data_IF_754628894885
#
_entry.id   IF_754628894885
#
_cell.length_a   1.000
_cell.length_b   1.000
_cell.length_c   1.000
_cell.angle_alpha   90.00
_cell.angle_beta   90.00
_cell.angle_gamma   90.00
#
_symmetry.space_group_name_H-M   'P 1'
#
loop_
_entity.id
_entity.type
_entity.pdbx_description
1 polymer ?
#
# COMPACT_ATOMS: atom_id res chain seq x y z
N UNK A 1 13.42 4.27 4.44
CA UNK A 1 14.57 3.64 3.22
C UNK A 1 15.58 3.66 3.61
N UNK A 2 16.38 4.33 3.71
CA UNK A 2 18.09 4.32 4.25
C UNK A 2 18.05 3.40 5.57
N UNK A 3 17.05 3.30 6.30
CA UNK A 3 16.92 2.31 7.77
C UNK A 3 16.62 0.96 7.45
N UNK A 4 16.29 0.33 6.10
CA UNK A 4 15.75 -0.71 5.56
C UNK A 4 16.85 -1.15 4.65
N UNK A 5 17.97 -0.25 4.30
CA UNK A 5 19.12 -0.65 3.37
C UNK A 5 18.47 -0.25 1.73
N UNK A 6 17.29 -0.15 1.79
CA UNK A 6 16.83 0.09 0.41
C UNK A 6 17.57 1.41 -0.79
N UNK A 7 18.30 0.67 -1.26
CA UNK A 7 19.49 1.39 -2.48
C UNK A 7 18.65 1.16 -3.52
N UNK A 8 17.85 0.95 -3.92
CA UNK A 8 17.17 0.63 -4.88
C UNK A 8 15.38 0.40 -5.17
N UNK A 9 14.91 1.05 -5.79
CA UNK A 9 13.24 0.92 -6.62
C UNK A 9 12.97 0.56 -7.35
N UNK A 10 12.28 -0.56 -8.12
CA UNK A 10 11.64 -1.08 -9.05
C UNK A 10 10.45 -0.43 -9.35
N UNK A 11 9.53 -0.19 -8.15
CA UNK A 11 8.24 0.52 -8.42
C UNK A 11 7.79 1.42 -7.59
N UNK A 12 6.72 1.91 -7.32
CA UNK A 12 6.14 3.10 -6.15
C UNK A 12 4.30 2.38 -6.93
N UNK A 13 3.54 1.83 -5.68
CA UNK A 13 2.20 1.58 -6.03
C UNK A 13 1.57 2.44 -5.19
N UNK A 14 0.45 3.39 -5.55
CA UNK A 14 0.38 4.59 -4.75
C UNK A 14 -1.84 4.15 -4.22
N UNK A 15 -1.54 3.91 -3.43
CA UNK A 15 -2.96 3.55 -2.92
C UNK A 15 -4.67 4.30 -3.13
N UNK A 16 -3.89 5.58 -2.64
CA UNK A 16 -4.90 6.65 -2.71
C UNK A 16 -4.35 8.34 -2.32
N UNK A 17 -4.92 9.26 -2.64
CA UNK A 17 -4.05 10.27 -2.86
C UNK A 17 -4.44 11.15 -1.42
N UNK A 18 -3.97 10.34 -0.46
CA UNK A 18 -3.69 11.38 0.83
C UNK A 18 -2.51 11.73 1.27
N UNK A 19 -2.38 12.73 2.01
CA UNK A 19 -0.42 12.93 1.92
C UNK A 19 0.13 12.44 2.59
N UNK A 20 -0.42 11.54 3.65
CA UNK A 20 0.75 10.70 4.14
C UNK A 20 1.41 9.47 3.43
N UNK A 21 0.40 9.06 2.23
CA UNK A 21 0.41 8.41 1.04
C UNK A 21 1.39 9.16 -0.21
N UNK A 22 1.52 10.10 -0.77
CA UNK A 22 1.50 10.77 -1.49
C UNK A 22 3.08 11.54 -1.64
N UNK A 23 2.87 12.06 -0.51
CA UNK A 23 3.92 13.07 0.14
C UNK A 23 5.52 12.72 -0.35
N UNK A 24 5.87 11.60 0.10
CA UNK A 24 7.45 10.47 -0.19
C UNK A 24 7.38 10.65 -1.67
N UNK A 25 7.27 11.40 -2.68
CA UNK A 25 7.47 11.27 -4.29
C UNK A 25 8.70 11.92 -4.50
N UNK A 26 8.97 13.38 -3.72
CA UNK A 26 10.25 13.56 -4.27
C UNK A 26 11.55 12.97 -3.59
N UNK A 27 11.35 12.00 -2.22
CA UNK A 27 12.36 11.12 -2.15
C UNK A 27 12.86 10.41 -2.80
N UNK A 28 12.07 9.64 -4.63
CA UNK A 28 12.81 9.34 -4.87
C UNK A 28 13.75 9.53 -6.29
N UNK A 29 13.69 10.85 -6.20
CA UNK A 29 15.07 11.79 -6.36
C UNK A 29 16.53 10.93 -6.41
N UNK A 30 16.80 10.58 -4.97
CA UNK A 30 17.66 9.85 -5.00
C UNK A 30 18.26 8.61 -5.54
N UNK A 31 17.26 7.94 -5.83
CA UNK A 31 17.28 6.83 -6.53
C UNK A 31 17.10 7.18 -8.19
N UNK A 32 16.60 8.30 -8.75
CA UNK A 32 17.23 8.15 -9.95
C UNK A 32 18.53 8.73 -10.42
N UNK A 33 19.09 9.78 -9.59
CA UNK A 33 20.20 10.34 -9.59
C UNK A 33 21.12 9.39 -9.29
N UNK A 34 20.91 8.43 -8.57
CA UNK A 34 21.87 6.83 -8.62
C UNK A 34 21.74 6.00 -9.56
N UNK A 35 21.03 6.07 -10.11
CA UNK A 35 20.31 5.14 -11.40
C UNK A 35 20.43 5.47 -12.60
N UNK A 36 20.21 6.77 -12.76
CA UNK A 36 19.83 7.75 -13.91
C UNK A 36 18.57 7.27 -14.55
N UNK A 37 17.29 6.34 -13.91
CA UNK A 37 16.28 5.66 -14.19
C UNK A 37 15.28 6.55 -13.76
N UNK A 38 13.52 6.85 -14.03
CA UNK A 38 13.16 6.89 -13.34
C UNK A 38 12.48 6.17 -13.14
N UNK A 39 11.88 6.18 -11.79
CA UNK A 39 11.38 5.53 -10.76
C UNK A 39 9.48 5.30 -11.52
N UNK A 40 9.33 3.62 -11.87
CA UNK A 40 7.55 3.72 -12.29
C UNK A 40 7.27 3.92 -11.51
N UNK A 41 5.76 4.73 -11.59
CA UNK A 41 4.59 4.97 -10.48
C UNK A 41 3.37 4.59 -11.24
N UNK A 42 2.60 3.70 -10.27
CA UNK A 42 1.24 3.07 -10.53
C UNK A 42 0.25 3.85 -9.46
N UNK A 43 -0.83 3.82 -10.58
CA UNK A 43 -1.88 4.94 -9.72
C UNK A 43 -3.22 4.34 -10.26
N UNK A 44 -4.39 4.54 -9.60
CA UNK A 44 -5.52 4.47 -10.55
C UNK A 44 -5.57 6.48 -11.27
N UNK A 45 -6.58 6.72 -11.57
CA UNK A 45 -6.73 8.09 -12.48
C UNK A 45 -7.17 9.24 -11.60
N UNK A 46 -7.48 9.05 -10.71
CA UNK A 46 -7.84 9.80 -9.39
C UNK A 46 -6.49 10.25 -8.67
N UNK A 47 -5.66 9.52 -8.14
CA UNK A 47 -5.22 9.36 -7.26
C UNK A 47 -3.61 9.66 -8.31
N UNK A 48 -3.68 9.55 -9.92
CA UNK A 48 -2.73 9.76 -10.36
C UNK A 48 -2.82 11.77 -10.78
N UNK A 49 -4.04 11.94 -11.51
CA UNK A 49 -4.45 13.54 -11.14
C UNK A 49 -3.81 13.95 -10.17
N UNK A 50 -4.41 13.95 -8.80
CA UNK A 50 -3.53 14.80 -7.55
C UNK A 50 -2.38 14.64 -7.81
N UNK A 51 -1.69 13.37 -8.27
CA UNK A 51 0.07 13.19 -8.07
C UNK A 51 0.57 14.26 -9.25
N UNK A 52 -0.03 14.37 -10.12
CA UNK A 52 0.18 15.77 -11.10
C UNK A 52 0.00 17.00 -10.91
N UNK A 53 -1.09 17.26 -10.18
CA UNK A 53 -1.35 18.69 -9.04
C UNK A 53 -0.20 19.01 -8.46
N UNK A 54 -0.25 18.27 -7.29
CA UNK A 54 0.46 18.42 -6.46
C UNK A 54 2.61 18.42 -6.38
N UNK A 55 2.52 17.31 -7.65
CA UNK A 55 3.97 17.22 -7.96
C UNK A 55 4.34 16.94 -9.07
N UNK A 56 3.73 18.22 -9.98
CA UNK A 56 4.11 17.92 -11.53
C UNK A 56 5.44 18.08 -11.52
N UNK A 57 6.42 19.07 -11.09
CA UNK A 57 7.79 18.62 -11.17
C UNK A 57 8.79 17.63 -11.25
N UNK A 58 7.88 16.54 -10.92
CA UNK A 58 8.57 14.87 -10.41
C UNK A 58 8.24 14.40 -11.59
N UNK A 59 6.82 14.87 -12.00
CA UNK A 59 6.25 14.11 -13.50
C UNK A 59 6.67 14.54 -14.66
N UNK A 60 7.14 15.83 -15.22
CA UNK A 60 7.50 16.62 -16.24
C UNK A 60 8.62 17.66 -15.93
N UNK A 61 9.05 18.17 -16.90
CA UNK A 61 10.34 18.93 -17.25
C UNK A 61 8.99 20.42 -17.40
N UNK A 62 9.39 21.36 -16.10
CA UNK A 62 8.22 22.41 -16.45
C UNK A 62 9.28 23.48 -17.67
N UNK A 63 8.01 24.16 -18.29
CA UNK A 63 8.78 24.88 -19.46
C UNK A 63 10.05 25.84 -19.21
N UNK A 64 11.08 26.04 -19.82
CA UNK A 64 12.11 26.83 -19.65
C UNK A 64 13.28 26.11 -18.52
N UNK A 65 12.46 25.06 -18.09
CA UNK A 65 13.57 24.23 -16.80
C UNK A 65 14.56 23.10 -17.84
N UNK A 66 15.48 22.76 -17.30
CA UNK A 66 16.76 21.54 -17.40
C UNK A 66 16.44 20.27 -16.76
N UNK A 67 15.49 20.57 -15.15
CA UNK A 67 15.46 19.28 -14.37
C UNK A 67 14.42 18.38 -14.77
N UNK A 68 15.36 17.17 -15.12
CA UNK A 68 14.54 16.25 -15.70
C UNK A 68 13.39 15.52 -15.05
N UNK A 69 12.21 14.59 -15.20
CA UNK A 69 11.02 14.23 -14.61
C UNK A 69 11.66 12.79 -13.60
N UNK A 70 11.46 12.42 -12.55
CA UNK A 70 12.33 11.61 -11.52
C UNK A 70 11.52 10.33 -11.33
N UNK A 71 9.92 10.47 -12.07
CA UNK A 71 9.68 9.55 -11.98
C UNK A 71 8.62 8.83 -13.68
N UNK A 72 8.29 7.99 -13.83
CA UNK A 72 7.34 7.38 -14.97
C UNK A 72 6.35 7.34 -14.53
N UNK A 73 5.19 8.38 -14.95
CA UNK A 73 3.67 7.65 -14.48
C UNK A 73 2.55 6.79 -15.42
N UNK A 74 2.16 5.88 -14.39
CA UNK A 74 1.49 4.65 -15.07
C UNK A 74 0.12 4.72 -14.42
N UNK A 75 -0.92 4.91 -15.18
CA UNK A 75 -2.30 4.83 -14.89
C UNK A 75 -3.05 3.50 -14.60
N UNK A 76 -3.18 2.71 -13.59
CA UNK A 76 -3.71 1.38 -13.30
C UNK A 76 -5.46 1.22 -13.83
N UNK A 77 -5.80 1.33 -15.01
CA UNK A 77 -6.70 1.65 -15.99
C UNK A 77 -7.96 0.15 -15.96
N UNK A 78 -7.22 -0.95 -15.52
CA UNK A 78 -8.17 -2.32 -15.06
C UNK A 78 -8.17 -2.78 -13.78
N UNK A 79 -8.41 -2.94 -12.60
CA UNK A 79 -8.17 -3.48 -11.46
C UNK A 79 -8.37 -4.90 -11.72
N UNK A 80 -8.70 -5.18 -12.74
CA UNK A 80 -8.83 -6.54 -12.69
C UNK A 80 -7.48 -7.39 -13.47
N UNK A 81 -6.73 -6.69 -13.54
CA UNK A 81 -5.32 -7.37 -14.09
C UNK A 81 -4.51 -6.82 -13.49
N UNK A 82 -3.38 -7.34 -13.54
CA UNK A 82 -2.24 -7.21 -12.18
C UNK A 82 -1.69 -6.28 -12.79
N UNK A 83 -0.86 -5.37 -12.05
CA UNK A 83 0.58 -4.46 -12.48
C UNK A 83 2.04 -5.79 -12.56
N UNK A 84 2.48 -5.80 -13.26
CA UNK A 84 3.49 -6.06 -13.24
C UNK A 84 4.84 -5.37 -13.14
N UNK A 85 5.75 -5.95 -12.23
CA UNK A 85 6.54 -5.03 -11.86
C UNK A 85 7.78 -6.35 -11.91
N UNK A 86 8.66 -5.55 -12.74
CA UNK A 86 10.24 -6.37 -12.99
C UNK A 86 11.17 -5.84 -12.65
N UNK A 87 12.24 -6.53 -11.70
CA UNK A 87 13.46 -5.79 -11.15
C UNK A 87 14.64 -7.09 -11.74
N UNK A 88 15.51 -6.86 -10.79
CA UNK A 88 16.33 -8.44 -10.80
C UNK A 88 16.16 -9.65 -9.96
N UNK A 89 15.26 -9.18 -8.74
CA UNK A 89 15.16 -10.82 -8.69
C UNK A 89 13.79 -11.61 -9.51
N UNK A 90 13.64 -11.01 -10.30
CA UNK A 90 12.31 -11.41 -11.47
C UNK A 90 11.19 -10.59 -11.73
N UNK A 91 10.26 -11.46 -11.71
CA UNK A 91 8.71 -10.35 -11.56
C UNK A 91 7.83 -10.94 -10.28
N UNK A 92 6.73 -9.60 -10.33
CA UNK A 92 6.04 -9.91 -8.96
C UNK A 92 4.66 -9.10 -10.15
N UNK A 93 3.18 -9.92 -9.67
CA UNK A 93 2.59 -9.40 -10.30
C UNK A 93 1.57 -9.12 -9.06
N UNK A 94 0.81 -7.36 -9.01
CA UNK A 94 0.14 -7.49 -7.74
C UNK A 94 -0.90 -7.20 -8.36
N UNK A 95 -1.82 -7.81 -7.62
CA UNK A 95 -3.74 -7.41 -8.20
C UNK A 95 -4.24 -6.62 -7.13
N UNK A 96 -4.34 -5.26 -8.45
CA UNK A 96 -5.19 -4.80 -6.87
C UNK A 96 -6.63 -4.93 -7.09
N UNK A 97 -7.13 -4.18 -5.99
CA UNK A 97 -8.62 -4.56 -5.45
C UNK A 97 -9.18 -2.98 -5.18
N UNK A 98 -10.51 -2.69 -5.21
CA UNK A 98 -10.52 -0.93 -4.78
C UNK A 98 -11.21 -1.71 -3.14
N UNK A 99 -10.99 -0.54 -1.75
CA UNK A 99 -11.07 -0.39 -0.56
C UNK A 99 -12.40 0.77 -0.53
N UNK A 100 -13.12 0.99 0.49
CA UNK A 100 -13.87 1.70 0.54
C UNK A 100 -12.98 2.73 1.86
N UNK A 101 -12.94 4.03 1.55
CA UNK A 101 -12.20 4.33 2.27
C UNK A 101 -12.85 6.07 2.89
N UNK A 102 -13.80 5.83 3.63
CA UNK A 102 -14.90 7.04 3.76
C UNK A 102 -15.53 7.43 2.93
N UNK A 103 -15.44 8.63 1.94
CA UNK A 103 -16.30 9.11 0.96
C UNK A 103 -14.94 8.93 -0.26
N UNK A 104 -13.80 8.40 -0.70
CA UNK A 104 -13.11 8.20 -1.19
C UNK A 104 -13.20 6.57 -1.75
N UNK A 105 -12.43 6.12 -2.39
CA UNK A 105 -11.81 4.81 -2.45
C UNK A 105 -10.16 4.76 -1.90
N UNK A 106 -9.99 3.30 -1.94
CA UNK A 106 -8.48 3.50 -1.52
C UNK A 106 -8.46 1.73 -3.00
N UNK A 107 -7.20 2.00 -3.25
CA UNK A 107 -6.24 0.69 -3.69
C UNK A 107 -5.71 -0.32 -2.88
N UNK A 108 -6.15 -1.53 -2.72
CA UNK A 108 -5.46 -2.79 -1.92
C UNK A 108 -4.57 -3.33 -2.70
N UNK A 109 -3.77 -4.04 -2.41
CA UNK A 109 -2.86 -5.01 -3.36
C UNK A 109 -2.80 -6.54 -2.59
N UNK A 110 -2.69 -6.87 -3.60
CA UNK A 110 -2.77 -8.76 -3.60
C UNK A 110 -1.56 -9.33 -4.25
N UNK A 111 -0.49 -9.78 -3.52
CA UNK A 111 0.59 -10.78 -4.01
C UNK A 111 0.52 -12.07 -3.99
N UNK A 112 0.24 -12.79 -4.41
CA UNK A 112 0.28 -14.60 -4.12
C UNK A 112 -0.70 -14.76 -3.02
N UNK A 113 -0.03 -15.00 -2.02
CA UNK A 113 -1.61 -15.50 -0.75
C UNK A 113 -1.01 -14.10 -0.16
N UNK A 114 -0.55 -13.06 0.21
CA UNK A 114 -0.43 -11.91 1.15
C UNK A 114 -1.08 -11.24 0.28
N UNK A 115 -2.69 -10.38 0.97
CA UNK A 115 -3.15 -9.01 1.07
C UNK A 115 -2.42 -7.32 1.77
N UNK A 116 -2.58 -6.40 0.74
CA UNK A 116 -2.07 -5.13 1.40
C UNK A 116 -2.97 -4.07 1.42
N UNK A 117 -3.94 -3.91 2.73
CA UNK A 117 -5.13 -3.24 2.91
C UNK A 117 -5.09 -2.12 3.63
N UNK A 118 -4.11 -1.11 3.81
CA UNK A 118 -4.43 -0.31 4.60
C UNK A 118 -4.84 1.16 4.18
N UNK A 119 -5.85 1.67 4.70
CA UNK A 119 -6.54 3.32 4.69
C UNK A 119 -7.97 2.84 3.97
N UNK A 120 -8.77 1.86 5.22
CA UNK A 120 -10.07 0.78 4.64
C UNK A 120 -10.83 1.22 5.36
N UNK A 121 -12.12 1.79 5.33
CA UNK A 121 -13.40 1.65 6.18
C UNK A 121 -14.28 -0.26 5.83
N UNK A 122 -14.57 -0.23 4.66
CA UNK A 122 -15.07 -1.68 4.54
C UNK A 122 -14.38 -2.20 3.00
N UNK A 123 -14.70 -3.28 2.77
CA UNK A 123 -14.65 -4.29 1.90
C UNK A 123 -15.96 -4.24 1.20
N UNK A 124 -15.56 -3.70 -0.20
CA UNK A 124 -16.90 -4.09 -1.14
C UNK A 124 -16.96 -5.85 -1.74
N UNK A 125 -18.33 -6.17 -1.58
CA UNK A 125 -18.60 -7.79 -2.11
C UNK A 125 -17.94 -8.07 -3.04
N UNK A 126 -17.13 -7.63 -4.06
CA UNK A 126 -16.26 -8.15 -4.97
C UNK A 126 -14.78 -8.39 -4.97
N UNK A 127 -14.65 -7.46 -3.67
CA UNK A 127 -13.14 -7.42 -3.20
C UNK A 127 -13.12 -8.47 -2.13
N UNK A 128 -14.14 -9.18 -1.25
CA UNK A 128 -13.88 -10.03 -0.56
C UNK A 128 -13.76 -11.58 -0.92
N UNK A 129 -14.14 -11.77 -2.47
CA UNK A 129 -14.01 -12.66 -3.32
C UNK A 129 -12.79 -13.05 -3.43
N UNK A 130 -11.37 -12.14 -4.05
CA UNK A 130 -10.40 -11.33 -4.17
C UNK A 130 -9.46 -12.12 -2.86
N UNK A 131 -10.44 -11.55 -1.99
CA UNK A 131 -8.97 -11.57 -0.23
C UNK A 131 -9.31 -13.05 0.34
N UNK A 132 -9.99 -14.00 -0.49
CA UNK A 132 -10.16 -15.48 0.11
C UNK A 132 -8.74 -16.20 0.49
N UNK A 133 -8.58 -17.20 1.50
CA UNK A 133 -7.39 -17.76 1.58
C UNK A 133 -5.78 -17.13 1.41
N UNK A 134 -5.96 -16.28 2.13
CA UNK A 134 -4.69 -15.67 2.68
C UNK A 134 -3.89 -16.29 3.65
N UNK A 135 -2.53 -16.07 2.99
CA UNK A 135 -1.58 -16.74 3.91
C UNK A 135 -1.26 -15.72 5.26
N UNK A 136 -1.21 -14.15 4.27
CA UNK A 136 -0.99 -12.97 5.39
C UNK A 136 -2.01 -11.78 4.98
N UNK A 137 -2.24 -11.53 5.62
CA UNK A 137 -3.30 -9.75 5.60
C UNK A 137 -2.80 -9.06 6.82
N UNK A 138 -2.59 -7.51 5.93
CA UNK A 138 -2.04 -6.52 6.43
C UNK A 138 -3.34 -5.65 6.32
N UNK A 139 -3.92 -4.96 7.51
CA UNK A 139 -4.95 -4.79 7.20
C UNK A 139 -4.64 -3.33 8.43
N UNK A 140 -5.22 -2.17 8.10
CA UNK A 140 -6.15 -0.65 8.60
C UNK A 140 -6.46 -1.14 10.15
N UNK A 141 -5.77 -0.45 11.38
CA UNK A 141 -6.83 -0.27 12.23
C UNK A 141 -6.14 0.85 13.07
N UNK A 142 -7.03 1.40 12.86
CA UNK A 142 -6.56 2.82 13.05
C UNK A 142 -6.24 3.59 14.50
N UNK A 143 -7.85 3.21 15.54
CA UNK A 143 -8.10 3.11 16.86
C UNK A 143 -9.12 2.68 17.19
N UNK A 144 -9.04 2.51 18.58
CA UNK A 144 -10.15 1.65 19.27
C UNK A 144 -11.62 1.97 19.11
N UNK A 145 -12.07 3.56 18.78
CA UNK A 145 -13.05 3.95 18.37
C UNK A 145 -13.25 4.02 17.07
N UNK A 146 -14.95 4.02 16.96
CA UNK A 146 -15.05 4.25 15.14
C UNK A 146 -14.56 5.44 14.44
N UNK A 147 -14.09 5.28 13.80
CA UNK A 147 -13.65 6.21 12.19
C UNK A 147 -14.47 6.09 11.06
N UNK A 148 -14.80 7.35 10.67
CA UNK A 148 -15.81 7.46 8.99
C UNK A 148 -15.12 6.69 7.77
N UNK A 149 -13.56 6.74 8.01
CA UNK A 149 -12.95 6.33 7.09
C UNK A 149 -11.68 5.06 7.15
N UNK A 150 -11.98 4.98 8.35
CA UNK A 150 -10.46 3.64 8.83
C UNK A 150 -11.64 2.70 9.81
N UNK A 151 -10.97 1.41 9.70
CA UNK A 151 -11.29 0.50 10.78
C UNK A 151 -10.47 0.65 12.23
N UNK A 152 -11.75 0.26 13.09
CA UNK A 152 -11.65 0.62 14.39
C UNK A 152 -11.14 -0.61 14.72
N UNK A 153 -10.40 -0.96 15.77
CA UNK A 153 -9.67 -2.34 16.09
C UNK A 153 -10.64 -3.52 16.41
N UNK A 154 -11.77 -3.07 16.59
CA UNK A 154 -12.63 -3.94 16.62
C UNK A 154 -12.73 -4.42 15.00
N UNK A 155 -13.26 -3.90 14.65
CA UNK A 155 -14.09 -3.92 13.09
C UNK A 155 -12.39 -4.24 12.33
N UNK A 156 -11.43 -4.08 12.81
CA UNK A 156 -10.42 -5.15 11.42
C UNK A 156 -10.20 -6.27 11.70
N UNK A 157 -10.39 -6.95 13.76
CA UNK A 157 -10.82 -7.99 13.97
C UNK A 157 -12.11 -9.20 13.70
N UNK A 158 -13.05 -8.31 13.37
CA UNK A 158 -14.29 -8.93 12.55
C UNK A 158 -13.93 -9.35 10.94
N UNK A 159 -13.10 -8.57 10.54
CA UNK A 159 -12.70 -8.76 9.27
C UNK A 159 -11.68 -9.68 9.18
N UNK A 160 -10.89 -9.52 9.89
CA UNK A 160 -9.60 -10.78 10.17
C UNK A 160 -10.68 -12.19 10.65
N UNK A 161 -11.80 -12.46 11.39
CA UNK A 161 -12.37 -13.22 11.58
C UNK A 161 -13.52 -14.03 10.07
N UNK A 162 -13.89 -12.96 9.77
CA UNK A 162 -14.65 -13.20 7.94
C UNK A 162 -13.43 -13.99 7.17
N UNK A 163 -12.49 -12.97 7.21
CA UNK A 163 -11.36 -13.67 6.10
C UNK A 163 -10.50 -15.10 6.22
N UNK A 164 -10.12 -14.74 7.65
CA UNK A 164 -9.19 -16.13 8.08
C UNK A 164 -8.14 -16.50 7.50
N UNK A 165 -7.18 -15.31 7.37
CA UNK A 165 -6.11 -15.62 6.92
C UNK A 165 -5.39 -16.53 7.71
N UNK A 166 -4.36 -17.16 7.37
CA UNK A 166 -3.54 -17.98 8.35
C UNK A 166 -2.64 -16.70 9.16
N UNK A 167 -2.38 -15.73 8.86
CA UNK A 167 -1.88 -14.59 9.80
C UNK A 167 -2.63 -13.21 9.58
N UNK A 168 -2.56 -12.51 10.74
CA UNK A 168 -2.83 -10.95 10.14
C UNK A 168 -1.99 -9.83 11.08
N UNK A 169 -1.62 -8.99 9.80
CA UNK A 169 -0.68 -7.60 10.51
C UNK A 169 -1.51 -6.46 10.51
N UNK A 170 -1.79 -6.23 11.63
CA UNK A 170 -2.46 -4.68 12.07
C UNK A 170 -1.29 -3.49 11.71
N UNK A 171 -1.69 -2.77 11.50
CA UNK A 171 -0.92 -1.44 10.18
C UNK A 171 -1.64 0.60 10.19
N UNK A 172 -1.17 0.71 10.17
CA UNK A 172 -1.95 2.45 10.39
C UNK A 172 -2.38 2.61 11.56
N UNK A 173 -1.72 2.35 12.64
CA UNK A 173 -2.51 2.32 13.70
C UNK A 173 -1.89 3.80 14.47
N UNK A 174 -2.85 4.52 14.96
CA UNK A 174 -2.55 5.63 15.78
C UNK A 174 -2.46 5.96 17.09
N UNK A 175 -1.65 6.50 17.76
CA UNK A 175 -1.03 6.81 18.81
C UNK A 175 -1.99 6.42 20.30
N UNK A 176 -3.18 6.44 20.10
CA UNK A 176 -4.20 5.67 21.14
C UNK A 176 -3.91 3.71 21.32
N UNK A 177 -3.75 3.29 19.82
CA UNK A 177 -3.00 1.69 20.23
C UNK A 177 -2.01 1.39 20.80
N UNK A 178 -1.34 1.67 22.03
CA UNK A 178 -0.29 1.03 21.97
C UNK A 178 0.18 -0.31 21.87
N UNK A 179 1.52 -0.51 20.86
CA UNK A 179 1.86 -1.87 20.28
C UNK A 179 1.93 -3.10 21.60
N UNK A 180 2.30 -2.70 22.71
CA UNK A 180 2.10 -4.37 24.15
C UNK A 180 0.70 -4.88 24.27
N UNK A 181 -0.11 -3.68 24.31
CA UNK A 181 -1.44 -3.08 24.98
C UNK A 181 -1.92 -4.15 23.89
N UNK A 182 -2.16 -4.01 22.28
CA UNK A 182 -2.61 -4.80 21.20
C UNK A 182 -2.20 -6.46 21.01
N UNK A 183 -0.78 -6.20 21.49
CA UNK A 183 -0.38 -7.54 21.01
C UNK A 183 -1.16 -8.43 22.85
N UNK A 184 -1.46 -7.93 23.37
CA UNK A 184 -1.67 -8.56 24.56
C UNK A 184 -3.40 -9.04 24.48
N UNK A 185 -4.11 -8.17 23.94
CA UNK A 185 -5.16 -8.09 23.39
C UNK A 185 -6.27 -9.07 22.45
N UNK A 186 -5.12 -9.46 21.25
CA UNK A 186 -5.25 -10.14 19.85
C UNK A 186 -5.29 -10.95 20.02
N UNK A 187 -5.75 -12.09 19.24
CA UNK A 187 -5.40 -13.47 18.96
C UNK A 187 -4.11 -13.81 18.31
N UNK A 188 -3.53 -14.73 18.50
CA UNK A 188 -2.18 -15.40 18.47
C UNK A 188 -1.45 -14.93 17.00
N UNK A 189 -2.54 -15.14 16.20
CA UNK A 189 -2.37 -15.14 15.00
C UNK A 189 -2.17 -13.65 14.17
N UNK A 190 -2.54 -12.60 15.38
CA UNK A 190 -2.88 -11.11 14.39
C UNK A 190 -2.23 -10.39 15.65
N UNK A 191 -0.97 -9.77 14.94
CA UNK A 191 0.24 -8.93 15.65
C UNK A 191 0.15 -7.61 14.70
N UNK A 192 0.25 -6.47 15.67
CA UNK A 192 0.86 -5.11 15.22
C UNK A 192 1.95 -4.86 14.50
N UNK A 193 1.80 -3.88 13.31
CA UNK A 193 3.24 -4.03 12.66
C UNK A 193 4.06 -2.92 13.72
N UNK A 194 5.38 -3.04 13.25
CA UNK A 194 6.17 -1.91 13.46
C UNK A 194 7.74 -2.10 12.30
N UNK A 195 8.11 -0.27 12.68
CA UNK A 195 9.09 -0.04 11.85
C UNK A 195 10.48 -1.31 11.32
N UNK A 196 10.18 -1.71 9.54
CA UNK A 196 11.31 -2.79 9.39
C UNK A 196 10.65 -4.53 9.77
N UNK A 197 9.39 -4.68 10.36
CA UNK A 197 9.10 -5.64 10.29
C UNK A 197 8.81 -6.54 8.97
N UNK A 198 9.29 -8.00 9.21
CA UNK A 198 10.02 -8.51 8.06
C UNK A 198 9.16 -9.66 7.88
N UNK A 199 8.72 -10.39 6.67
CA UNK A 199 8.39 -12.00 7.13
C UNK A 199 8.73 -12.28 5.34
N UNK A 200 8.85 -13.65 5.69
CA UNK A 200 8.87 -14.79 3.91
C UNK A 200 7.68 -15.23 4.06
N UNK A 201 7.47 -15.44 2.33
CA UNK A 201 6.41 -16.15 1.93
C UNK A 201 6.87 -17.16 0.81
N UNK A 202 6.22 -18.27 0.80
CA UNK A 202 6.58 -18.83 -0.39
C UNK A 202 5.64 -18.42 -1.25
N UNK A 203 5.81 -17.80 -2.49
CA UNK A 203 5.09 -17.87 -3.63
C UNK A 203 5.21 -18.58 -4.40
N UNK A 204 4.35 -19.24 -4.82
CA UNK A 204 3.78 -20.77 -5.66
C UNK A 204 4.23 -20.20 -7.26
N UNK A 205 5.01 -20.87 -7.99
CA UNK A 205 4.98 -20.36 -9.44
C UNK A 205 4.34 -20.69 -9.95
#
# INVERSE_FOLDING_TARGET
>A
MIRAGADHVDAVLYSHPHADHIHGIDDLRGYFHNTRRRVPIFADQYTMDRLREAFRYCLETPPGSNYPPIVLPVVIENIDEPVEIRGPGGKIDFYPHIQQHGDIHSLGFRIGDVAYCSDISDFPPQTVDKLQNLDVLIIDALQYTYHPSHLSLEQSLDWISRLKPKRAILTHMHTPLDYDAVMAETPEHVVPAFDQMSFEIEVSA
#
